data_IF_670111069813
#
_entry.id   IF_670111069813
#
_cell.length_a   1.000
_cell.length_b   1.000
_cell.length_c   1.000
_cell.angle_alpha   90.00
_cell.angle_beta   90.00
_cell.angle_gamma   90.00
#
_symmetry.space_group_name_H-M   'P 1'
#
loop_
_entity.id
_entity.type
_entity.pdbx_description
1 polymer ?
#
# COMPACT_ATOMS: atom_id res chain seq x y z
N UNK A 1 -14.58 -13.29 -43.28
CA UNK A 1 -14.38 -11.50 -42.22
C UNK A 1 -15.30 -10.69 -42.47
N UNK A 2 -14.67 -10.74 -43.49
CA UNK A 2 -16.37 -9.34 -43.91
C UNK A 2 -17.36 -9.35 -43.15
N UNK A 3 -18.23 -10.89 -43.04
CA UNK A 3 -19.55 -10.44 -42.51
C UNK A 3 -19.39 -10.62 -41.21
N UNK A 4 -18.36 -11.35 -40.73
CA UNK A 4 -18.55 -9.87 -38.73
C UNK A 4 -18.04 -8.86 -38.73
N UNK A 5 -17.06 -8.74 -39.55
CA UNK A 5 -17.02 -6.85 -39.51
C UNK A 5 -18.23 -6.10 -39.48
N UNK A 6 -18.95 -6.42 -40.32
CA UNK A 6 -20.17 -6.21 -41.15
C UNK A 6 -21.42 -6.14 -39.85
N UNK A 7 -21.36 -7.39 -38.89
CA UNK A 7 -21.97 -7.84 -37.93
C UNK A 7 -21.61 -6.55 -36.72
N UNK A 8 -20.55 -6.13 -36.99
CA UNK A 8 -19.85 -5.07 -35.82
C UNK A 8 -20.36 -3.80 -36.35
N UNK A 9 -20.33 -3.31 -37.26
CA UNK A 9 -21.27 -2.03 -38.20
C UNK A 9 -22.08 -1.95 -37.62
N UNK A 10 -23.12 -3.05 -38.01
CA UNK A 10 -24.73 -3.32 -37.77
C UNK A 10 -24.99 -3.04 -36.57
N UNK A 11 -24.24 -3.57 -35.08
CA UNK A 11 -24.10 -3.33 -33.67
C UNK A 11 -23.49 -2.29 -32.86
N UNK A 12 -22.83 -1.77 -33.44
CA UNK A 12 -22.05 -0.95 -32.47
C UNK A 12 -22.29 -0.10 -31.38
N UNK A 13 -23.85 0.56 -32.15
CA UNK A 13 -24.98 1.37 -31.07
C UNK A 13 -26.01 0.59 -30.18
N UNK A 14 -25.81 -0.67 -30.41
CA UNK A 14 -26.84 -1.62 -30.22
C UNK A 14 -26.56 -2.51 -28.60
N UNK A 15 -27.38 -2.77 -27.61
CA UNK A 15 -26.85 -3.48 -26.70
C UNK A 15 -26.92 -5.22 -27.15
N UNK A 16 -26.54 -5.47 -27.97
CA UNK A 16 -26.26 -6.61 -27.71
C UNK A 16 -25.08 -7.46 -27.62
N UNK A 17 -25.19 -9.21 -27.41
CA UNK A 17 -24.00 -10.03 -26.66
C UNK A 17 -22.91 -9.28 -27.81
N UNK A 18 -22.07 -9.42 -27.12
CA UNK A 18 -20.46 -9.43 -27.50
C UNK A 18 -19.69 -10.80 -26.96
N UNK A 19 -19.71 -11.51 -26.82
CA UNK A 19 -19.11 -12.83 -26.30
C UNK A 19 -17.86 -12.46 -26.59
N UNK A 20 -17.15 -12.35 -27.90
CA UNK A 20 -15.87 -11.92 -28.34
C UNK A 20 -15.08 -10.95 -27.80
N UNK A 21 -15.82 -9.95 -27.36
CA UNK A 21 -15.31 -8.57 -26.81
C UNK A 21 -14.55 -7.63 -28.28
N UNK A 22 -15.19 -8.54 -29.39
CA UNK A 22 -15.22 -7.46 -30.59
C UNK A 22 -15.27 -6.25 -31.33
N UNK A 23 -16.83 -6.14 -30.47
CA UNK A 23 -17.39 -4.70 -30.64
C UNK A 23 -17.01 -3.81 -29.53
N UNK A 24 -16.91 -4.30 -28.58
CA UNK A 24 -15.90 -3.39 -27.23
C UNK A 24 -14.85 -2.89 -27.77
N UNK A 25 -14.25 -4.26 -28.02
CA UNK A 25 -12.73 -3.59 -28.72
C UNK A 25 -12.58 -1.98 -29.67
N UNK A 26 -13.55 -1.77 -30.53
CA UNK A 26 -14.03 -0.89 -31.38
C UNK A 26 -14.35 0.24 -30.74
N UNK A 27 -15.17 -0.13 -29.44
CA UNK A 27 -15.67 1.23 -29.01
C UNK A 27 -14.77 1.77 -28.19
N UNK A 28 -13.64 0.92 -27.37
CA UNK A 28 -12.73 1.30 -27.07
C UNK A 28 -11.85 2.22 -27.34
N UNK A 29 -11.21 1.73 -28.69
CA UNK A 29 -10.55 1.96 -29.51
C UNK A 29 -10.87 3.76 -30.35
N UNK A 30 -12.25 4.04 -29.92
CA UNK A 30 -13.66 4.88 -30.98
C UNK A 30 -13.57 4.68 -32.23
N UNK A 31 -13.58 3.28 -32.67
CA UNK A 31 -14.11 3.30 -34.02
C UNK A 31 -15.42 3.09 -34.02
N UNK A 32 -15.30 4.29 -35.41
CA UNK A 32 -16.79 4.48 -35.85
C UNK A 32 -16.84 3.35 -37.15
N UNK A 33 -18.29 3.22 -37.32
CA UNK A 33 -18.63 2.81 -38.87
C UNK A 33 -17.61 3.07 -40.12
N UNK A 34 -17.52 3.75 -40.25
CA UNK A 34 -16.55 4.28 -41.36
C UNK A 34 -14.92 3.68 -41.15
N UNK A 35 -14.96 4.15 -40.01
CA UNK A 35 -13.29 3.31 -39.46
C UNK A 35 -13.27 1.70 -39.78
N UNK A 36 -14.17 1.40 -39.64
CA UNK A 36 -14.79 -0.52 -39.78
C UNK A 36 -14.63 -0.68 -41.04
N UNK A 37 -15.30 0.07 -41.87
CA UNK A 37 -15.68 0.11 -43.43
C UNK A 37 -14.33 0.37 -44.22
N UNK A 38 -13.41 0.99 -43.70
CA UNK A 38 -11.86 1.73 -43.92
C UNK A 38 -11.36 -0.09 -43.82
N UNK A 39 -11.40 -0.70 -42.29
CA UNK A 39 -10.95 -2.15 -42.74
C UNK A 39 -11.31 -2.99 -43.64
N UNK A 40 -12.13 -2.87 -43.31
CA UNK A 40 -13.10 -4.32 -44.34
C UNK A 40 -12.59 -4.00 -45.76
N UNK A 41 -12.58 -2.85 -46.38
CA UNK A 41 -12.31 -2.18 -47.84
C UNK A 41 -10.38 -2.92 -48.10
N UNK A 42 -9.40 -2.30 -46.78
CA UNK A 42 -8.36 -2.71 -46.86
C UNK A 42 -7.71 -3.89 -46.35
N UNK A 43 -8.67 -4.55 -45.93
CA UNK A 43 -8.35 -6.06 -44.87
C UNK A 43 -7.68 -7.32 -46.39
N UNK A 44 -7.54 -7.14 -47.31
CA UNK A 44 -7.07 -7.87 -48.37
C UNK A 44 -5.52 -7.40 -48.68
N UNK A 45 -5.51 -6.48 -48.91
CA UNK A 45 -4.02 -5.78 -49.03
C UNK A 45 -3.36 -5.57 -47.84
N UNK A 46 -4.34 -5.15 -46.83
CA UNK A 46 -2.94 -5.97 -45.54
C UNK A 46 -3.21 -7.05 -45.07
N UNK A 47 -3.62 -8.11 -45.26
CA UNK A 47 -3.66 -9.44 -44.92
C UNK A 47 -2.38 -9.89 -45.70
N UNK A 48 -2.19 -9.30 -47.66
CA UNK A 48 -1.13 -9.49 -48.25
C UNK A 48 0.00 -9.01 -47.91
N UNK A 49 -0.06 -8.08 -47.25
CA UNK A 49 1.33 -7.32 -46.84
C UNK A 49 2.28 -7.96 -45.36
N UNK A 50 1.56 -9.07 -45.19
CA UNK A 50 1.77 -10.36 -43.70
C UNK A 50 2.04 -11.79 -44.38
N UNK A 51 2.79 -12.76 -44.40
CA UNK A 51 2.81 -14.33 -45.28
C UNK A 51 1.69 -14.95 -44.69
N UNK A 52 0.37 -13.91 -44.94
CA UNK A 52 -1.38 -14.81 -44.70
C UNK A 52 -1.52 -14.76 -46.69
N UNK A 53 -2.48 -15.70 -47.06
CA UNK A 53 -2.89 -15.62 -48.86
C UNK A 53 -4.53 -16.02 -48.72
N UNK A 54 -5.17 -14.70 -49.21
CA UNK A 54 -6.47 -15.14 -49.42
C UNK A 54 -6.54 -15.84 -50.41
N UNK A 55 -7.68 -17.26 -50.35
CA UNK A 55 -7.56 -18.12 -51.49
C UNK A 55 -9.36 -18.35 -51.35
N UNK A 56 -10.35 -18.71 -52.66
CA UNK A 56 -11.22 -18.62 -52.58
C UNK A 56 -11.50 -20.26 -51.88
N UNK A 57 -12.68 -20.98 -52.08
CA UNK A 57 -13.37 -22.24 -52.15
C UNK A 57 -12.47 -22.71 -53.12
N UNK A 58 -12.21 -24.39 -52.74
CA UNK A 58 -12.36 -25.26 -53.72
C UNK A 58 -13.30 -25.82 -54.70
N UNK A 59 -13.30 -25.88 -56.15
CA UNK A 59 -14.22 -26.46 -56.70
C UNK A 59 -14.65 -27.92 -56.49
N UNK A 60 -15.57 -28.69 -56.63
CA UNK A 60 -16.34 -29.84 -56.84
C UNK A 60 -15.59 -31.08 -57.80
N UNK A 61 -14.51 -30.62 -58.62
CA UNK A 61 -14.24 -31.29 -59.96
C UNK A 61 -13.60 -32.87 -59.35
N UNK A 62 -12.78 -32.96 -58.16
CA UNK A 62 -13.04 -34.09 -57.91
C UNK A 62 -13.88 -34.59 -56.71
N UNK A 63 -14.33 -35.99 -57.07
CA UNK A 63 -15.42 -36.15 -56.15
C UNK A 63 -14.87 -37.29 -54.87
N UNK A 64 -13.63 -37.77 -55.62
CA UNK A 64 -12.97 -38.66 -54.99
C UNK A 64 -12.99 -38.27 -53.53
N UNK A 65 -12.69 -37.19 -53.15
CA UNK A 65 -12.49 -36.84 -51.35
C UNK A 65 -13.48 -35.77 -50.97
N UNK A 66 -14.67 -35.98 -51.80
CA UNK A 66 -16.01 -35.16 -51.18
C UNK A 66 -17.01 -35.83 -49.90
N UNK A 67 -16.68 -35.48 -48.84
CA UNK A 67 -17.49 -35.61 -47.71
C UNK A 67 -19.11 -35.87 -47.88
N UNK A 68 -20.09 -36.92 -47.16
CA UNK A 68 -21.28 -36.54 -47.11
C UNK A 68 -21.64 -35.13 -46.62
N UNK A 69 -21.95 -34.56 -47.28
CA UNK A 69 -22.85 -32.91 -46.43
C UNK A 69 -23.94 -33.56 -45.45
N UNK A 70 -24.82 -33.90 -46.13
CA UNK A 70 -25.58 -34.52 -44.64
C UNK A 70 -25.38 -34.88 -43.48
N UNK A 71 -24.94 -35.73 -44.02
CA UNK A 71 -23.99 -36.26 -42.52
C UNK A 71 -23.53 -35.63 -41.71
N UNK A 72 -22.58 -34.80 -42.19
CA UNK A 72 -21.43 -33.76 -41.72
C UNK A 72 -22.77 -32.46 -40.58
N UNK A 73 -23.92 -32.38 -41.90
CA UNK A 73 -24.49 -31.14 -41.45
C UNK A 73 -25.58 -31.78 -40.42
N UNK A 74 -26.56 -33.05 -40.05
CA UNK A 74 -27.06 -33.34 -39.07
C UNK A 74 -26.13 -33.97 -37.69
N UNK A 75 -25.04 -34.62 -38.03
CA UNK A 75 -24.11 -34.46 -36.70
C UNK A 75 -23.60 -32.77 -36.09
N UNK A 76 -23.38 -31.73 -36.96
CA UNK A 76 -23.23 -30.47 -36.54
C UNK A 76 -24.93 -29.86 -35.81
N UNK A 77 -25.88 -30.18 -36.68
CA UNK A 77 -26.73 -29.89 -35.99
C UNK A 77 -27.43 -30.41 -34.65
N UNK A 78 -26.78 -31.62 -34.18
CA UNK A 78 -27.55 -32.25 -32.97
C UNK A 78 -26.83 -32.01 -32.15
N UNK A 79 -25.60 -31.47 -31.92
CA UNK A 79 -24.56 -31.69 -31.15
C UNK A 79 -24.26 -30.13 -31.01
N UNK A 80 -24.33 -29.22 -31.78
CA UNK A 80 -23.96 -27.48 -31.44
C UNK A 80 -25.21 -26.69 -32.14
N UNK A 81 -25.46 -25.81 -30.83
CA UNK A 81 -26.71 -24.74 -30.84
C UNK A 81 -26.28 -23.93 -31.37
N UNK A 82 -26.67 -24.23 -33.14
CA UNK A 82 -26.68 -22.85 -33.75
C UNK A 82 -27.63 -21.89 -33.77
N UNK A 83 -27.51 -20.54 -33.64
CA UNK A 83 -28.18 -19.25 -33.89
C UNK A 83 -29.25 -19.20 -34.86
N UNK A 84 -28.11 -19.21 -36.54
CA UNK A 84 -28.51 -18.93 -38.12
C UNK A 84 -28.62 -20.47 -38.22
N UNK A 85 -30.07 -20.71 -39.32
CA UNK A 85 -28.79 -22.33 -40.30
C UNK A 85 -27.67 -21.49 -40.83
N UNK A 86 -28.00 -20.40 -41.67
CA UNK A 86 -26.78 -19.73 -42.98
C UNK A 86 -25.51 -20.19 -41.67
N UNK A 87 -25.17 -20.43 -40.68
CA UNK A 87 -23.92 -20.60 -39.87
C UNK A 87 -23.05 -22.09 -39.97
N UNK A 88 -24.34 -22.70 -39.64
CA UNK A 88 -23.81 -24.48 -40.11
C UNK A 88 -23.82 -24.68 -40.94
N UNK A 89 -24.16 -24.32 -42.34
CA UNK A 89 -23.69 -24.49 -43.84
C UNK A 89 -23.12 -24.11 -43.70
N UNK A 90 -21.89 -22.72 -43.48
CA UNK A 90 -20.69 -22.29 -43.93
C UNK A 90 -20.08 -23.10 -42.91
N UNK A 91 -19.86 -23.81 -41.80
CA UNK A 91 -18.78 -24.66 -40.88
C UNK A 91 -19.38 -26.15 -41.65
N UNK A 92 -19.89 -26.34 -42.46
CA UNK A 92 -20.19 -27.62 -43.07
C UNK A 92 -19.23 -27.56 -44.30
N UNK A 93 -19.43 -26.41 -45.06
CA UNK A 93 -19.00 -25.75 -46.59
C UNK A 93 -17.61 -25.69 -46.10
N UNK A 94 -16.57 -25.06 -45.25
CA UNK A 94 -15.42 -24.86 -44.87
C UNK A 94 -14.72 -26.00 -44.44
N UNK A 95 -15.61 -26.92 -43.47
CA UNK A 95 -15.19 -28.19 -43.48
C UNK A 95 -14.53 -29.31 -44.87
N UNK A 96 -15.55 -29.16 -45.65
CA UNK A 96 -15.86 -29.78 -47.22
C UNK A 96 -14.71 -29.60 -48.00
N UNK A 97 -14.34 -28.24 -47.91
CA UNK A 97 -13.04 -27.48 -48.55
C UNK A 97 -11.74 -28.04 -47.80
N UNK A 98 -11.85 -28.42 -46.64
CA UNK A 98 -10.59 -28.66 -46.36
C UNK A 98 -10.47 -30.57 -46.66
N UNK A 99 -11.49 -31.01 -46.59
CA UNK A 99 -11.15 -32.39 -46.70
C UNK A 99 -11.48 -32.33 -48.37
N UNK A 100 -11.56 -31.82 -49.30
CA UNK A 100 -11.41 -31.80 -50.77
C UNK A 100 -9.88 -31.44 -50.91
N UNK A 101 -8.90 -30.57 -49.91
CA UNK A 101 -8.19 -29.73 -50.11
C UNK A 101 -7.00 -30.82 -49.70
N UNK A 102 -7.42 -31.63 -48.86
CA UNK A 102 -6.46 -33.17 -48.33
C UNK A 102 -6.68 -33.96 -49.38
N UNK A 103 -7.53 -34.02 -50.16
CA UNK A 103 -7.81 -35.34 -51.37
C UNK A 103 -7.74 -36.49 -50.28
N UNK A 104 -8.48 -36.90 -49.52
CA UNK A 104 -8.90 -38.13 -48.83
C UNK A 104 -8.01 -38.61 -48.05
N UNK A 105 -6.86 -37.53 -47.96
CA UNK A 105 -5.65 -38.46 -47.15
C UNK A 105 -5.36 -38.12 -45.85
N UNK A 106 -5.02 -39.30 -45.35
CA UNK A 106 -5.67 -39.13 -43.35
C UNK A 106 -3.79 -38.86 -43.10
N UNK A 107 -3.69 -37.44 -42.42
CA UNK A 107 -2.42 -37.37 -41.80
C UNK A 107 -1.86 -37.86 -40.40
N UNK A 108 -0.70 -38.26 -39.93
CA UNK A 108 -0.18 -38.88 -38.69
C UNK A 108 0.41 -37.71 -37.95
N UNK A 109 1.02 -36.60 -39.15
CA UNK A 109 2.36 -35.48 -38.63
C UNK A 109 1.53 -33.87 -39.43
N UNK A 110 1.43 -33.27 -38.24
CA UNK A 110 0.76 -31.83 -38.70
C UNK A 110 1.54 -31.06 -39.77
N UNK A 111 3.22 -31.05 -39.52
CA UNK A 111 3.65 -30.59 -40.86
C UNK A 111 3.59 -31.57 -42.11
N UNK A 112 2.75 -32.55 -42.49
CA UNK A 112 2.56 -33.10 -43.72
C UNK A 112 1.23 -32.85 -44.14
N UNK A 113 0.37 -32.55 -43.28
CA UNK A 113 -0.79 -31.89 -43.59
C UNK A 113 -0.81 -31.24 -44.86
N UNK A 114 -2.04 -31.30 -45.52
CA UNK A 114 -2.25 -30.70 -46.61
C UNK A 114 -2.59 -29.08 -46.22
N UNK A 115 -4.11 -29.25 -45.75
CA UNK A 115 -4.85 -28.55 -44.90
C UNK A 115 -5.31 -29.08 -43.55
N UNK A 116 -5.60 -27.73 -43.05
CA UNK A 116 -5.91 -28.08 -41.46
C UNK A 116 -6.87 -26.63 -41.71
N UNK A 117 -8.57 -26.35 -40.89
CA UNK A 117 -9.57 -25.87 -40.52
C UNK A 117 -8.71 -25.32 -38.88
N UNK A 118 -8.09 -24.30 -38.76
CA UNK A 118 -8.19 -24.05 -37.11
C UNK A 118 -9.53 -22.76 -36.93
N UNK A 119 -9.99 -23.08 -35.86
CA UNK A 119 -10.92 -22.40 -34.71
C UNK A 119 -10.84 -22.14 -33.45
N UNK A 120 -11.12 -20.88 -33.26
CA UNK A 120 -11.36 -21.39 -31.39
C UNK A 120 -13.04 -21.51 -31.05
N UNK A 121 -13.82 -22.35 -31.94
CA UNK A 121 -14.81 -23.27 -31.62
C UNK A 121 -14.39 -24.28 -31.21
N UNK A 122 -13.97 -24.53 -29.72
CA UNK A 122 -14.18 -25.99 -29.09
C UNK A 122 -15.25 -27.14 -29.85
N UNK A 123 -16.51 -26.88 -29.30
CA UNK A 123 -17.40 -27.74 -29.80
C UNK A 123 -18.02 -27.94 -31.89
N UNK A 124 -17.30 -26.93 -32.13
CA UNK A 124 -17.42 -27.66 -33.74
C UNK A 124 -15.58 -28.60 -33.67
N UNK A 125 -14.68 -28.16 -33.39
CA UNK A 125 -13.38 -28.69 -33.51
C UNK A 125 -13.67 -30.13 -32.54
N UNK A 126 -14.35 -30.38 -31.65
CA UNK A 126 -14.73 -31.26 -30.62
C UNK A 126 -15.79 -32.49 -31.71
N UNK A 127 -16.87 -31.95 -32.03
CA UNK A 127 -17.50 -32.70 -32.76
C UNK A 127 -17.44 -33.42 -34.34
N UNK A 128 -16.59 -32.44 -34.81
CA UNK A 128 -15.86 -32.76 -35.76
C UNK A 128 -14.52 -33.93 -35.66
N UNK A 129 -13.96 -33.91 -34.94
CA UNK A 129 -13.07 -35.02 -34.22
C UNK A 129 -13.95 -36.23 -34.13
N UNK A 130 -14.55 -36.27 -33.12
CA UNK A 130 -15.57 -37.17 -32.95
C UNK A 130 -16.35 -38.00 -34.13
N UNK A 131 -16.69 -37.18 -35.17
CA UNK A 131 -17.14 -37.33 -36.38
C UNK A 131 -16.73 -38.40 -37.38
N UNK A 132 -15.05 -37.80 -37.72
CA UNK A 132 -14.47 -38.55 -38.36
C UNK A 132 -13.15 -39.04 -37.88
N UNK A 133 -13.30 -39.88 -36.45
CA UNK A 133 -12.51 -40.29 -35.47
C UNK A 133 -13.17 -41.56 -34.93
N UNK A 134 -13.33 -42.61 -35.67
CA UNK A 134 -12.82 -44.40 -35.27
C UNK A 134 -11.75 -44.94 -33.97
N UNK A 135 -12.12 -45.98 -33.69
CA UNK A 135 -10.55 -46.30 -32.55
C UNK A 135 -9.60 -46.88 -33.61
N UNK A 136 -9.95 -47.18 -34.58
CA UNK A 136 -8.92 -47.73 -36.11
C UNK A 136 -8.09 -46.23 -36.12
N UNK A 137 -8.69 -45.37 -36.04
CA UNK A 137 -8.40 -43.62 -36.74
C UNK A 137 -7.72 -42.85 -36.11
N UNK A 138 -7.54 -43.49 -34.75
CA UNK A 138 -7.11 -42.54 -33.17
C UNK A 138 -6.10 -41.95 -33.38
N UNK A 139 -4.68 -42.18 -34.22
CA UNK A 139 -3.48 -41.24 -34.47
C UNK A 139 -3.67 -40.26 -35.29
N UNK A 140 -4.84 -40.26 -36.87
CA UNK A 140 -4.85 -39.21 -37.80
C UNK A 140 -4.91 -37.92 -37.13
N UNK A 141 -4.36 -37.01 -37.98
CA UNK A 141 -5.03 -35.27 -37.70
C UNK A 141 -6.03 -34.54 -37.82
N UNK A 142 -7.35 -34.38 -36.99
CA UNK A 142 -8.53 -34.03 -38.07
C UNK A 142 -8.46 -32.70 -39.09
N UNK A 143 -9.54 -32.89 -39.79
CA UNK A 143 -9.53 -31.56 -40.67
C UNK A 143 -9.42 -30.37 -40.08
N UNK A 144 -9.72 -30.33 -38.65
CA UNK A 144 -10.59 -29.00 -37.58
C UNK A 144 -9.21 -29.23 -36.46
N UNK A 145 -8.89 -27.97 -35.85
CA UNK A 145 -7.96 -28.33 -34.65
C UNK A 145 -8.49 -26.92 -34.29
N UNK A 146 -8.40 -27.06 -32.71
CA UNK A 146 -8.91 -25.82 -32.07
C UNK A 146 -7.61 -25.00 -31.93
N UNK A 147 -7.48 -23.96 -31.94
CA UNK A 147 -6.58 -23.04 -32.16
C UNK A 147 -5.21 -23.44 -31.20
N UNK A 148 -5.44 -23.23 -29.87
CA UNK A 148 -5.32 -24.09 -28.47
C UNK A 148 -4.19 -25.51 -28.75
N UNK A 149 -4.83 -26.34 -30.12
CA UNK A 149 -3.52 -27.01 -30.07
C UNK A 149 -2.36 -26.65 -31.13
N UNK A 150 -2.98 -25.81 -31.86
CA UNK A 150 -1.73 -25.26 -32.72
C UNK A 150 -0.50 -24.24 -32.21
N UNK A 151 -1.47 -23.39 -30.76
CA UNK A 151 -0.61 -22.57 -30.03
C UNK A 151 0.11 -23.17 -29.49
N UNK A 152 -0.04 -24.52 -28.90
CA UNK A 152 0.42 -25.00 -28.26
C UNK A 152 1.93 -26.01 -28.52
N UNK A 153 1.27 -26.52 -29.66
CA UNK A 153 3.05 -27.17 -30.73
C UNK A 153 3.87 -25.98 -31.22
N UNK A 154 3.21 -24.92 -31.31
CA UNK A 154 3.94 -23.75 -31.74
C UNK A 154 4.97 -23.20 -30.94
N UNK A 155 4.62 -23.05 -29.54
CA UNK A 155 4.98 -22.81 -28.15
C UNK A 155 6.48 -24.09 -28.15
N UNK A 156 5.85 -24.99 -27.43
CA UNK A 156 6.59 -26.14 -27.69
C UNK A 156 8.21 -26.21 -28.45
N UNK A 157 7.71 -25.70 -29.91
CA UNK A 157 9.10 -25.99 -30.66
C UNK A 157 9.90 -23.98 -30.29
N UNK A 158 9.02 -23.37 -29.83
CA UNK A 158 10.13 -22.30 -29.53
C UNK A 158 9.77 -21.94 -28.21
N UNK A 159 9.66 -22.38 -27.27
CA UNK A 159 9.27 -21.49 -26.02
C UNK A 159 9.97 -19.79 -25.69
N UNK A 160 11.28 -19.83 -26.34
CA UNK A 160 12.31 -18.29 -25.73
C UNK A 160 11.53 -17.82 -26.90
N UNK A 161 10.11 -17.58 -27.60
CA UNK A 161 9.84 -16.92 -28.78
C UNK A 161 8.91 -16.07 -27.88
N UNK A 162 8.08 -16.54 -26.82
CA UNK A 162 6.88 -16.23 -26.27
C UNK A 162 6.61 -16.80 -24.52
N UNK A 163 8.13 -16.47 -23.62
CA UNK A 163 8.39 -17.50 -22.38
C UNK A 163 7.14 -17.27 -21.75
N UNK A 164 6.27 -15.77 -21.46
CA UNK A 164 5.06 -16.13 -20.86
C UNK A 164 4.25 -16.72 -20.97
N UNK A 165 3.70 -16.94 -21.95
CA UNK A 165 2.29 -17.67 -22.40
C UNK A 165 1.61 -18.47 -21.65
N UNK A 166 2.54 -19.65 -21.26
CA UNK A 166 2.33 -21.21 -20.08
C UNK A 166 1.66 -19.68 -18.70
N UNK A 167 2.23 -18.40 -18.40
CA UNK A 167 1.79 -17.73 -17.00
C UNK A 167 0.52 -17.20 -17.33
N UNK A 168 0.77 -16.60 -18.62
CA UNK A 168 -0.80 -15.91 -19.18
C UNK A 168 -1.67 -16.77 -19.39
N UNK A 169 -1.75 -18.09 -19.86
CA UNK A 169 -2.86 -19.15 -19.89
C UNK A 169 -3.01 -19.70 -18.57
N UNK A 170 -2.49 -19.83 -17.46
CA UNK A 170 -2.78 -20.05 -16.46
C UNK A 170 -3.33 -19.03 -15.41
N UNK A 171 -3.27 -17.60 -15.62
CA UNK A 171 -4.14 -16.54 -15.15
C UNK A 171 -5.29 -16.86 -15.85
N UNK A 172 -5.53 -16.57 -17.01
CA UNK A 172 -6.52 -16.76 -17.97
C UNK A 172 -7.75 -18.05 -17.41
N UNK A 173 -7.15 -19.19 -17.07
CA UNK A 173 -7.74 -20.39 -16.63
C UNK A 173 -8.30 -20.08 -15.23
N UNK A 174 -7.42 -19.52 -14.40
CA UNK A 174 -7.87 -19.11 -13.19
C UNK A 174 -8.94 -17.98 -12.64
N UNK A 175 -8.61 -17.18 -14.02
CA UNK A 175 -9.75 -15.96 -13.53
C UNK A 175 -10.94 -16.67 -14.72
N UNK A 176 -11.01 -17.29 -15.20
CA UNK A 176 -12.37 -18.05 -16.16
C UNK A 176 -12.75 -19.19 -15.22
N UNK A 177 -12.41 -19.90 -14.37
CA UNK A 177 -12.39 -20.71 -13.31
C UNK A 177 -13.17 -19.90 -11.71
N UNK A 178 -12.94 -18.25 -11.48
CA UNK A 178 -13.89 -18.00 -10.66
C UNK A 178 -15.22 -17.37 -11.21
N UNK A 179 -14.86 -17.21 -12.50
CA UNK A 179 -16.62 -16.71 -13.05
C UNK A 179 -17.76 -17.50 -13.36
N UNK A 180 -18.97 -17.49 -13.03
CA UNK A 180 -19.73 -18.39 -13.11
C UNK A 180 -20.03 -18.94 -14.72
N UNK A 181 -20.51 -20.26 -15.19
CA UNK A 181 -21.16 -20.70 -16.65
C UNK A 181 -22.29 -19.60 -17.27
N UNK A 182 -22.28 -19.38 -18.72
CA UNK A 182 -22.94 -18.72 -19.03
C UNK A 182 -24.35 -19.33 -18.74
N UNK A 183 -24.91 -20.69 -18.57
CA UNK A 183 -26.16 -21.01 -18.00
C UNK A 183 -26.29 -20.18 -16.53
N UNK A 184 -25.59 -20.30 -15.71
CA UNK A 184 -25.93 -20.01 -14.17
C UNK A 184 -25.80 -18.13 -14.07
N UNK A 185 -25.14 -17.36 -15.13
CA UNK A 185 -24.93 -16.03 -15.10
C UNK A 185 -26.39 -15.77 -15.64
N UNK A 186 -26.68 -16.34 -16.91
CA UNK A 186 -28.50 -15.95 -17.40
C UNK A 186 -29.30 -16.41 -16.38
N UNK A 187 -29.98 -17.29 -15.84
CA UNK A 187 -30.74 -18.10 -14.93
C UNK A 187 -30.29 -16.69 -13.77
N UNK A 188 -29.65 -16.60 -13.26
CA UNK A 188 -29.33 -15.49 -12.27
C UNK A 188 -29.76 -13.78 -12.61
N UNK A 189 -29.28 -13.78 -14.12
CA UNK A 189 -30.01 -12.08 -14.31
C UNK A 189 -31.39 -12.27 -15.03
N UNK A 190 -32.08 -13.46 -14.88
CA UNK A 190 -33.59 -13.38 -15.07
C UNK A 190 -33.91 -12.81 -14.06
N UNK A 191 -33.70 -13.61 -12.67
CA UNK A 191 -33.66 -13.87 -11.51
C UNK A 191 -33.93 -12.21 -10.86
N UNK A 192 -32.88 -11.70 -11.41
CA UNK A 192 -32.50 -10.27 -10.82
C UNK A 192 -33.68 -9.60 -11.62
N UNK A 193 -33.86 -9.63 -13.39
CA UNK A 193 -34.88 -8.84 -14.01
C UNK A 193 -36.10 -8.66 -13.15
N UNK A 194 -36.49 -9.97 -12.38
CA UNK A 194 -37.76 -10.26 -12.03
C UNK A 194 -38.31 -9.78 -10.38
N UNK A 195 -36.50 -9.40 -9.41
CA UNK A 195 -36.99 -8.52 -8.39
C UNK A 195 -35.77 -7.63 -7.95
N UNK A 196 -35.98 -6.94 -9.23
CA UNK A 196 -35.23 -5.36 -9.21
C UNK A 196 -35.91 -4.71 -8.69
N UNK A 197 -37.06 -4.40 -8.59
CA UNK A 197 -38.41 -3.61 -7.66
C UNK A 197 -37.81 -3.38 -6.07
N UNK A 198 -37.54 -4.59 -5.63
CA UNK A 198 -37.21 -5.11 -4.24
C UNK A 198 -35.92 -4.67 -3.57
N UNK A 199 -34.88 -4.31 -4.58
CA UNK A 199 -33.01 -3.78 -3.94
C UNK A 199 -33.06 -2.32 -5.03
N UNK A 200 -32.20 -1.25 -4.08
CA UNK A 200 -31.43 -0.50 -4.57
C UNK A 200 -31.12 -1.01 -5.82
N UNK A 201 -30.94 0.92 -6.58
CA UNK A 201 -30.08 0.72 -7.95
C UNK A 201 -28.84 0.49 -8.08
N UNK A 202 -28.09 1.13 -7.16
CA UNK A 202 -26.49 0.68 -6.58
C UNK A 202 -26.50 -0.41 -6.27
N UNK A 203 -27.07 -1.57 -5.56
CA UNK A 203 -27.37 -3.17 -5.42
C UNK A 203 -27.31 -3.52 -7.10
N UNK A 204 -28.29 -3.36 -7.37
CA UNK A 204 -28.34 -3.88 -8.60
C UNK A 204 -27.32 -3.48 -9.67
N UNK A 205 -26.85 -2.67 -9.87
CA UNK A 205 -25.62 -2.24 -10.81
C UNK A 205 -24.56 -3.32 -10.38
N UNK A 206 -24.26 -3.29 -8.69
CA UNK A 206 -22.77 -3.71 -8.09
C UNK A 206 -23.44 -5.70 -8.97
N UNK A 207 -24.15 -6.09 -8.70
CA UNK A 207 -24.53 -7.42 -8.74
C UNK A 207 -24.78 -8.11 -10.41
N UNK A 208 -25.28 -6.96 -11.24
CA UNK A 208 -24.69 -6.88 -12.73
C UNK A 208 -23.11 -6.72 -13.39
N UNK A 209 -22.85 -5.97 -12.70
CA UNK A 209 -21.59 -5.34 -13.49
C UNK A 209 -20.19 -5.32 -12.85
N UNK A 210 -20.19 -5.97 -11.62
CA UNK A 210 -18.89 -6.37 -10.99
C UNK A 210 -18.23 -7.49 -10.94
N UNK A 211 -17.16 -7.83 -11.22
CA UNK A 211 -16.68 -9.30 -11.42
C UNK A 211 -16.71 -9.56 -9.95
N UNK A 212 -16.52 -9.34 -8.60
CA UNK A 212 -16.40 -9.53 -7.12
C UNK A 212 -18.21 -10.12 -7.35
N UNK A 213 -19.47 -9.62 -7.63
CA UNK A 213 -20.66 -10.16 -7.75
C UNK A 213 -20.61 -11.80 -8.44
N UNK A 214 -19.88 -11.77 -9.69
CA UNK A 214 -19.61 -12.83 -10.48
C UNK A 214 -18.64 -13.82 -9.04
N UNK A 215 -18.27 -13.71 -8.63
CA UNK A 215 -17.02 -14.24 -8.03
C UNK A 215 -17.82 -15.08 -7.31
N UNK A 216 -18.43 -14.16 -6.55
CA UNK A 216 -19.73 -14.63 -5.25
C UNK A 216 -20.56 -15.98 -5.54
N UNK A 217 -21.05 -15.39 -6.73
CA UNK A 217 -22.14 -16.18 -7.32
C UNK A 217 -21.86 -17.33 -7.89
N UNK A 218 -20.73 -17.72 -8.27
CA UNK A 218 -19.57 -18.66 -8.34
C UNK A 218 -19.33 -19.68 -7.36
N UNK A 219 -19.39 -18.83 -6.26
CA UNK A 219 -18.54 -19.87 -4.97
C UNK A 219 -20.32 -20.03 -4.27
N UNK A 220 -21.75 -19.76 -4.54
CA UNK A 220 -22.61 -20.02 -3.62
C UNK A 220 -23.01 -20.79 -4.60
N UNK A 221 -22.99 -20.53 -6.11
CA UNK A 221 -23.56 -21.74 -7.25
C UNK A 221 -23.01 -22.83 -7.31
N UNK A 222 -21.63 -23.04 -6.95
CA UNK A 222 -20.89 -24.21 -7.75
C UNK A 222 -21.17 -24.32 -8.88
N UNK A 223 -21.14 -23.26 -10.30
CA UNK A 223 -21.78 -23.69 -11.43
C UNK A 223 -22.64 -24.29 -11.62
N UNK A 224 -23.81 -24.88 -10.40
CA UNK A 224 -24.95 -25.08 -11.18
C UNK A 224 -25.99 -23.97 -11.05
N UNK A 225 -26.82 -24.29 -12.16
CA UNK A 225 -28.09 -23.32 -12.57
C UNK A 225 -29.06 -23.33 -11.33
N UNK A 226 -29.31 -24.62 -11.06
CA UNK A 226 -30.53 -24.97 -10.27
C UNK A 226 -30.76 -24.55 -8.93
N UNK A 227 -30.01 -24.03 -8.61
CA UNK A 227 -29.46 -23.69 -6.80
C UNK A 227 -29.71 -21.93 -6.87
N UNK A 228 -29.77 -21.46 -8.59
CA UNK A 228 -30.03 -19.89 -8.29
C UNK A 228 -31.62 -19.72 -7.98
N UNK A 229 -31.76 -18.81 -6.74
CA UNK A 229 -32.94 -18.23 -6.66
C UNK A 229 -33.36 -16.63 -6.25
N UNK A 230 -33.95 -16.51 -5.94
CA UNK A 230 -34.08 -15.23 -4.95
C UNK A 230 -33.38 -14.87 -3.60
N UNK A 231 -33.03 -15.85 -3.05
CA UNK A 231 -32.34 -15.93 -1.66
C UNK A 231 -30.78 -15.99 -1.83
N UNK A 232 -30.14 -16.06 -3.04
CA UNK A 232 -29.01 -16.36 -3.56
C UNK A 232 -28.30 -14.39 -4.29
N UNK A 233 -29.53 -13.69 -4.14
CA UNK A 233 -28.94 -12.13 -4.13
C UNK A 233 -28.95 -11.51 -2.71
N UNK A 234 -30.10 -11.78 -2.17
CA UNK A 234 -29.32 -11.38 -0.66
C UNK A 234 -28.44 -12.30 0.11
N UNK A 235 -27.76 -12.99 -0.48
CA UNK A 235 -26.87 -13.93 0.14
C UNK A 235 -25.35 -13.25 -0.40
N UNK A 236 -25.34 -12.97 -1.83
CA UNK A 236 -24.25 -12.15 -2.21
C UNK A 236 -23.88 -10.65 -1.80
N UNK A 237 -25.58 -9.75 -1.82
CA UNK A 237 -25.38 -8.43 -0.75
C UNK A 237 -25.15 -8.87 0.67
N UNK A 238 -25.51 -9.90 1.30
CA UNK A 238 -25.28 -10.31 2.69
C UNK A 238 -23.24 -10.44 2.87
N UNK A 239 -23.26 -10.86 1.88
CA UNK A 239 -21.37 -11.13 1.60
C UNK A 239 -20.80 -10.04 1.42
N UNK A 240 -21.06 -8.89 0.80
CA UNK A 240 -20.66 -7.80 0.00
C UNK A 240 -20.56 -7.21 1.57
N UNK A 241 -21.66 -6.74 2.16
CA UNK A 241 -21.35 -6.45 3.82
C UNK A 241 -20.49 -6.26 4.41
N UNK A 242 -20.46 -8.47 4.83
CA UNK A 242 -19.07 -8.37 5.04
C UNK A 242 -18.07 -8.75 4.87
N UNK A 243 -17.49 -8.10 3.54
CA UNK A 243 -16.20 -8.11 2.96
C UNK A 243 -16.02 -6.20 3.05
N UNK A 244 -17.18 -5.58 3.17
CA UNK A 244 -17.14 -4.30 3.51
C UNK A 244 -16.59 -3.85 4.95
N UNK A 245 -17.04 -4.91 5.72
CA UNK A 245 -17.56 -4.61 7.02
C UNK A 245 -15.91 -5.38 7.54
N UNK A 246 -15.23 -6.27 7.28
CA UNK A 246 -14.27 -7.19 7.27
C UNK A 246 -12.89 -5.92 7.41
N UNK A 247 -12.66 -5.31 6.13
CA UNK A 247 -11.94 -4.28 5.46
C UNK A 247 -12.10 -2.91 6.51
N UNK A 248 -13.03 -2.52 6.95
CA UNK A 248 -12.90 -1.41 7.71
C UNK A 248 -12.67 -1.59 9.15
N UNK A 249 -12.78 -2.99 9.68
CA UNK A 249 -12.13 -3.17 10.44
C UNK A 249 -10.46 -3.66 10.73
N UNK A 250 -10.21 -4.64 9.72
CA UNK A 250 -8.70 -4.58 9.15
C UNK A 250 -7.60 -3.05 9.53
N UNK A 251 -8.51 -1.97 8.84
CA UNK A 251 -8.17 -0.62 8.56
C UNK A 251 -8.16 0.36 9.86
N UNK A 252 -9.20 -0.48 10.67
CA UNK A 252 -9.20 0.18 12.23
C UNK A 252 -8.10 -0.19 12.56
N UNK A 253 -8.05 -2.13 12.83
CA UNK A 253 -7.13 -2.36 13.59
C UNK A 253 -5.78 -1.82 13.02
N UNK A 254 -5.30 -2.10 11.99
CA UNK A 254 -4.04 -1.55 11.38
C UNK A 254 -3.75 0.32 11.87
N UNK A 255 -4.81 1.03 11.99
CA UNK A 255 -4.61 2.41 12.92
C UNK A 255 -4.57 2.65 14.17
N UNK A 256 -5.06 1.79 15.11
CA UNK A 256 -4.93 1.19 16.26
C UNK A 256 -3.49 1.21 17.04
N UNK A 257 -2.93 0.11 15.95
CA UNK A 257 -1.58 -0.47 15.93
C UNK A 257 -0.61 0.71 15.49
N UNK A 258 -1.01 1.38 14.94
CA UNK A 258 -0.16 2.56 14.74
C UNK A 258 -0.73 4.09 15.77
N UNK A 259 -1.44 3.80 16.20
CA UNK A 259 -1.26 5.00 17.17
C UNK A 259 -0.75 4.47 18.59
N UNK A 260 -1.21 3.01 18.56
CA UNK A 260 -0.35 2.55 19.74
C UNK A 260 1.43 2.92 19.69
N UNK A 261 1.74 2.54 18.78
CA UNK A 261 3.04 2.96 18.50
C UNK A 261 3.73 4.19 18.41
N UNK A 262 3.03 5.16 17.75
CA UNK A 262 2.94 6.73 18.03
C UNK A 262 2.90 7.14 19.75
N UNK A 263 1.82 6.37 20.54
CA UNK A 263 1.82 6.14 21.55
C UNK A 263 3.16 6.25 22.80
N UNK A 264 3.92 4.92 22.30
CA UNK A 264 4.59 4.56 23.17
C UNK A 264 6.00 5.36 22.50
N UNK A 265 6.23 6.19 21.31
CA UNK A 265 7.48 6.92 21.34
C UNK A 265 6.85 8.19 21.57
N UNK A 266 6.32 8.44 21.84
CA UNK A 266 5.61 9.99 22.80
C UNK A 266 5.95 9.63 23.82
N UNK A 267 5.81 8.88 24.80
CA UNK A 267 5.93 8.33 26.06
C UNK A 267 7.78 8.55 25.92
N UNK A 268 8.49 7.86 25.24
CA UNK A 268 9.44 7.49 25.38
C UNK A 268 10.11 9.25 25.10
N UNK A 269 9.23 10.23 24.26
CA UNK A 269 10.53 11.38 24.46
C UNK A 269 10.02 11.71 25.23
N UNK A 270 8.63 11.94 26.47
CA UNK A 270 8.52 12.82 27.73
C UNK A 270 9.25 12.43 28.84
N UNK A 271 9.78 10.43 28.57
CA UNK A 271 10.74 10.60 29.98
C UNK A 271 12.18 11.33 29.30
N UNK A 272 12.71 11.03 28.59
CA UNK A 272 13.92 12.12 27.94
C UNK A 272 13.81 13.11 28.34
N UNK A 273 12.74 13.78 27.86
CA UNK A 273 12.69 15.44 28.50
C UNK A 273 12.36 15.46 29.87
N UNK A 274 11.79 14.97 30.44
CA UNK A 274 11.53 14.90 32.11
C UNK A 274 13.18 14.81 32.60
N UNK A 275 13.95 13.55 32.11
CA UNK A 275 15.32 13.45 32.10
C UNK A 275 16.30 14.53 32.13
N UNK A 276 15.86 15.12 31.01
CA UNK A 276 16.89 16.42 31.04
C UNK A 276 16.09 17.60 31.80
N UNK A 277 15.42 17.41 32.18
CA UNK A 277 14.78 18.75 33.09
C UNK A 277 15.46 18.44 34.41
N UNK A 278 15.37 17.27 35.03
CA UNK A 278 15.61 17.13 36.29
C UNK A 278 17.26 17.28 36.41
N UNK A 279 18.38 16.82 34.68
CA UNK A 279 19.54 16.92 34.77
C UNK A 279 19.65 18.59 35.29
N UNK A 280 19.01 19.25 34.57
CA UNK A 280 19.34 20.59 34.32
C UNK A 280 18.66 21.49 35.59
N UNK A 281 17.75 20.46 36.57
CA UNK A 281 17.60 21.62 37.44
C UNK A 281 18.27 21.24 38.68
N UNK A 282 18.83 20.20 38.80
CA UNK A 282 20.19 19.28 39.75
C UNK A 282 21.20 20.50 39.40
N UNK A 283 21.59 20.21 38.07
CA UNK A 283 22.86 21.12 37.92
C UNK A 283 22.31 22.77 38.29
N UNK A 284 21.53 23.28 37.92
CA UNK A 284 21.17 24.82 38.58
C UNK A 284 21.42 24.73 40.42
N UNK A 285 20.46 23.81 41.05
CA UNK A 285 21.16 23.46 42.51
C UNK A 285 22.34 23.63 42.76
N UNK A 286 23.56 22.71 42.05
CA UNK A 286 24.72 22.77 42.25
C UNK A 286 25.16 23.73 42.43
N UNK A 287 24.98 24.46 40.87
CA UNK A 287 25.31 25.54 40.76
C UNK A 287 25.51 27.10 42.03
N UNK A 288 24.21 27.08 42.18
CA UNK A 288 23.66 28.05 43.32
C UNK A 288 24.20 27.82 45.04
N UNK A 289 24.39 26.31 45.21
CA UNK A 289 24.88 25.91 46.16
C UNK A 289 26.40 26.25 46.44
N UNK A 290 27.27 26.09 44.65
CA UNK A 290 28.62 26.23 45.13
C UNK A 290 28.74 27.92 44.87
N UNK A 291 27.82 28.93 44.79
CA UNK A 291 27.79 30.38 44.83
C UNK A 291 27.36 30.63 45.94
N UNK A 292 26.66 30.01 46.81
CA UNK A 292 26.26 30.54 47.92
C UNK A 292 27.66 29.90 49.21
N UNK A 293 28.42 28.55 48.88
CA UNK A 293 29.39 27.99 49.03
C UNK A 293 30.85 29.44 49.27
N UNK A 294 31.24 29.50 48.26
CA UNK A 294 31.80 30.66 47.81
C UNK A 294 31.79 32.13 48.12
N UNK A 295 30.64 31.91 47.97
CA UNK A 295 30.24 33.70 49.03
C UNK A 295 30.32 33.76 50.57
N UNK A 296 30.12 32.58 51.48
CA UNK A 296 29.77 32.31 52.36
C UNK A 296 31.37 32.37 52.81
N UNK A 297 32.40 32.10 52.16
CA UNK A 297 33.98 31.68 52.77
C UNK A 297 34.35 32.80 52.34
N UNK A 298 33.92 33.76 51.43
CA UNK A 298 34.64 35.12 51.08
C UNK A 298 34.20 36.27 52.15
N UNK A 299 32.96 36.13 52.54
CA UNK A 299 32.15 37.00 53.32
C UNK A 299 32.98 36.91 54.70
N UNK A 300 33.50 35.34 55.29
CA UNK A 300 33.81 35.31 56.60
C UNK A 300 35.31 35.57 56.68
N UNK A 301 36.22 35.40 55.32
CA UNK A 301 37.43 35.96 55.64
C UNK A 301 37.50 37.61 55.50
N UNK A 302 37.03 38.34 54.45
CA UNK A 302 36.91 39.88 54.90
C UNK A 302 35.85 40.10 56.21
N UNK A 303 34.97 39.91 56.48
CA UNK A 303 34.42 40.22 57.68
C UNK A 303 35.13 40.33 59.03
N UNK A 304 36.12 39.19 58.69
CA UNK A 304 37.23 39.01 60.16
C UNK A 304 38.36 40.22 59.66
N UNK A 305 38.99 40.40 58.64
CA UNK A 305 39.67 41.40 58.00
C UNK A 305 39.30 42.52 58.42
N UNK A 306 38.49 43.22 58.04
CA UNK A 306 37.46 44.42 57.99
C UNK A 306 37.42 44.58 59.56
N UNK A 307 36.81 43.46 60.17
CA UNK A 307 36.95 43.43 61.93
C UNK A 307 38.20 43.88 63.07
N UNK A 308 39.05 43.15 62.67
CA UNK A 308 40.19 43.50 63.10
C UNK A 308 41.00 45.09 62.59
N UNK A 309 41.20 44.64 61.62
CA UNK A 309 41.48 46.28 60.82
C UNK A 309 41.05 47.08 61.82
N UNK A 310 39.82 47.36 61.99
CA UNK A 310 38.74 48.69 63.11
C UNK A 310 38.78 48.64 64.03
N UNK A 311 39.02 46.95 64.69
CA UNK A 311 39.80 47.36 66.36
C UNK A 311 41.32 47.41 66.45
N UNK A 312 42.07 47.24 65.21
CA UNK A 312 43.72 48.08 65.67
C UNK A 312 43.76 49.94 65.05
N UNK A 313 42.34 49.91 64.33
CA UNK A 313 42.57 51.72 64.05
C UNK A 313 41.68 51.93 64.99
N UNK A 314 40.99 51.55 66.16
CA UNK A 314 40.51 52.35 67.67
C UNK A 314 41.45 52.14 68.61
N UNK A 315 42.12 51.20 68.29
CA UNK A 315 43.35 51.11 69.44
C UNK A 315 44.36 52.17 69.30
N UNK A 316 44.89 51.99 68.07
CA UNK A 316 46.30 52.95 67.35
C UNK A 316 45.08 54.26 67.82
N UNK A 317 44.04 54.45 67.08
CA UNK A 317 43.56 56.07 67.92
C UNK A 317 43.50 56.37 69.28
N UNK A 318 42.98 55.56 69.88
CA UNK A 318 43.17 55.37 71.68
C UNK A 318 44.51 55.72 71.73
N UNK A 319 45.44 55.05 71.49
CA UNK A 319 46.78 55.17 72.44
C UNK A 319 47.61 56.74 71.19
N UNK A 320 47.31 57.23 70.31
CA UNK A 320 47.61 58.46 69.48
C UNK A 320 46.73 59.58 70.62
N UNK A 321 45.51 59.56 71.03
CA UNK A 321 45.01 60.43 71.98
C UNK A 321 45.95 60.70 73.45
N UNK A 322 46.59 59.14 73.77
CA UNK A 322 46.76 58.88 75.27
C UNK A 322 48.17 59.81 74.81
N UNK A 323 49.10 59.71 74.06
CA UNK A 323 50.43 60.08 73.78
C UNK A 323 50.68 61.80 74.09
N UNK A 324 49.33 62.17 73.95
CA UNK A 324 49.19 63.87 73.84
C UNK A 324 49.05 64.51 74.84
N UNK A 325 48.42 63.55 75.92
CA UNK A 325 47.52 63.31 76.95
C UNK A 325 48.99 63.60 78.42
N UNK A 326 49.84 62.03 78.33
CA UNK A 326 50.96 61.75 79.57
C UNK A 326 52.41 61.73 78.95
N UNK A 327 52.48 62.86 79.51
CA UNK A 327 54.10 63.07 79.11
C UNK A 327 55.11 62.05 79.87
N UNK A 328 54.60 60.49 80.50
CA UNK A 328 55.06 59.81 81.22
C UNK A 328 55.30 58.31 79.87
N UNK A 329 56.71 58.14 79.56
CA UNK A 329 56.61 56.79 78.92
C UNK A 329 56.18 55.72 79.58
N UNK A 330 56.28 55.52 80.72
CA UNK A 330 55.99 53.94 81.63
C UNK A 330 54.61 54.25 81.48
N UNK A 331 53.66 55.18 81.93
CA UNK A 331 52.36 55.23 81.81
C UNK A 331 51.65 54.95 80.55
N UNK A 332 52.36 55.71 79.86
CA UNK A 332 52.03 54.97 78.16
C UNK A 332 52.00 53.74 77.91
N UNK A 333 52.89 53.12 78.27
CA UNK A 333 53.31 51.46 77.79
C UNK A 333 52.38 50.90 78.99
N UNK A 334 52.04 51.00 80.30
CA UNK A 334 50.78 50.22 80.89
C UNK A 334 49.95 50.33 80.34
N UNK A 335 49.89 51.67 79.89
CA UNK A 335 47.93 52.01 79.41
C UNK A 335 47.75 51.39 77.73
N UNK A 336 48.86 51.16 76.91
CA UNK A 336 48.57 50.33 75.99
C UNK A 336 48.49 49.15 76.54
N UNK A 337 49.23 48.27 77.24
CA UNK A 337 49.31 46.79 77.89
C UNK A 337 48.24 46.41 78.24
N UNK A 338 47.51 47.22 79.07
CA UNK A 338 45.84 47.73 79.58
C UNK A 338 44.92 47.42 78.19
N UNK A 339 45.18 48.60 77.42
CA UNK A 339 44.17 48.09 76.01
C UNK A 339 44.55 47.29 74.98
N UNK A 340 45.62 46.29 75.34
CA UNK A 340 45.72 45.71 74.44
C UNK A 340 45.01 43.99 74.81
N UNK A 341 45.02 44.04 76.51
CA UNK A 341 45.55 42.91 77.17
C UNK A 341 43.57 43.03 77.75
N UNK A 342 43.14 43.87 77.40
CA UNK A 342 41.66 43.36 78.00
C UNK A 342 40.38 43.19 76.54
N UNK A 343 41.01 43.50 75.23
CA UNK A 343 40.83 43.18 74.22
C UNK A 343 40.81 41.67 74.09
N UNK A 344 41.96 41.27 74.44
CA UNK A 344 42.07 39.84 74.64
C UNK A 344 42.09 39.00 75.85
N UNK A 345 41.55 39.20 76.58
CA UNK A 345 41.22 39.07 78.11
C UNK A 345 39.30 38.97 78.13
N UNK A 346 38.82 39.69 77.40
CA UNK A 346 37.12 39.81 76.94
C UNK A 346 36.91 38.79 75.77
N UNK A 347 37.89 38.06 75.44
CA UNK A 347 37.57 37.41 74.43
C UNK A 347 36.53 35.91 75.32
N UNK A 348 36.80 36.01 76.21
CA UNK A 348 36.40 34.32 77.19
C UNK A 348 35.50 34.59 78.35
N UNK A 349 35.08 36.05 78.07
CA UNK A 349 34.00 36.61 79.25
C UNK A 349 32.64 36.61 78.44
N UNK A 350 31.68 35.58 78.52
CA UNK A 350 29.96 36.21 77.88
C UNK A 350 29.57 36.84 78.68
N UNK A 351 28.88 38.53 78.45
CA UNK A 351 28.84 39.43 78.66
C UNK A 351 27.63 40.54 77.92
N UNK A 352 26.78 41.07 78.13
CA UNK A 352 25.69 41.61 77.37
C UNK A 352 26.51 42.89 76.47
N UNK A 353 27.56 43.42 76.43
CA UNK A 353 28.01 43.99 75.51
C UNK A 353 28.91 43.94 74.52
N UNK A 354 28.89 42.45 74.95
CA UNK A 354 29.64 41.18 73.98
C UNK A 354 28.50 40.72 72.74
N UNK A 355 27.33 40.67 72.94
CA UNK A 355 26.01 40.90 72.01
C UNK A 355 26.66 41.45 70.87
N UNK A 356 26.17 43.08 71.36
CA UNK A 356 26.43 44.54 70.59
C UNK A 356 27.44 44.13 69.26
N UNK A 357 29.01 43.71 69.97
CA UNK A 357 29.73 43.30 68.82
C UNK A 357 30.05 42.46 68.32
N UNK A 358 29.71 41.07 68.77
CA UNK A 358 29.08 40.29 67.49
C UNK A 358 28.10 40.48 66.66
N UNK A 359 26.78 41.36 66.88
CA UNK A 359 25.86 41.91 66.06
C UNK A 359 26.73 42.60 65.22
N UNK A 360 27.70 43.63 65.23
CA UNK A 360 28.39 44.42 64.57
C UNK A 360 29.26 43.21 63.27
N UNK A 361 30.17 42.59 63.41
CA UNK A 361 30.69 41.40 63.28
C UNK A 361 29.83 40.33 61.73
N UNK A 362 28.31 39.65 62.73
CA UNK A 362 27.78 38.99 61.95
C UNK A 362 26.95 40.60 60.65
N UNK A 363 26.68 41.94 61.30
CA UNK A 363 26.01 42.89 60.11
C UNK A 363 26.75 42.71 58.97
N UNK A 364 28.05 43.33 59.40
CA UNK A 364 28.93 43.26 58.25
C UNK A 364 29.22 42.30 57.34
N UNK A 365 29.13 40.71 57.96
CA UNK A 365 29.44 39.73 56.72
C UNK A 365 28.25 39.64 56.60
N UNK A 366 27.40 39.73 56.28
CA UNK A 366 25.22 39.53 56.04
C UNK A 366 25.34 40.58 54.76
N UNK A 367 26.04 41.72 55.04
CA UNK A 367 26.30 43.20 53.90
C UNK A 367 27.30 42.71 52.95
N UNK A 368 28.48 42.26 53.25
CA UNK A 368 29.23 41.22 52.30
C UNK A 368 28.63 40.19 51.69
N UNK A 369 28.26 39.44 52.28
CA UNK A 369 27.66 38.10 51.93
C UNK A 369 26.72 38.31 50.76
N UNK A 370 25.50 39.16 51.01
CA UNK A 370 24.38 39.54 50.14
C UNK A 370 24.82 40.35 48.69
N UNK A 371 26.12 41.02 49.05
CA UNK A 371 26.20 42.21 48.09
C UNK A 371 27.42 41.11 47.23
N UNK A 372 28.11 40.18 47.14
CA UNK A 372 28.71 39.06 46.56
C UNK A 372 28.06 38.17 46.06
N UNK A 373 27.04 37.40 47.07
CA UNK A 373 26.15 36.21 46.47
C UNK A 373 25.69 36.97 45.38
N UNK A 374 24.93 38.56 45.42
CA UNK A 374 24.57 39.36 44.21
C UNK A 374 25.43 39.39 43.07
N UNK A 375 26.60 39.65 43.20
CA UNK A 375 27.21 39.68 42.19
C UNK A 375 27.95 38.41 41.51
N UNK A 376 28.26 37.51 42.17
CA UNK A 376 28.05 36.18 41.60
C UNK A 376 27.27 36.00 40.61
N UNK A 377 26.36 35.73 41.30
CA UNK A 377 24.63 35.22 40.51
C UNK A 377 24.68 35.85 39.08
N UNK A 378 25.05 37.54 39.18
CA UNK A 378 24.82 38.12 38.06
C UNK A 378 25.76 37.98 36.67
N UNK A 379 26.97 37.56 37.32
CA UNK A 379 27.78 36.80 36.51
C UNK A 379 27.38 35.52 36.34
N UNK A 380 27.26 34.34 36.85
CA UNK A 380 26.38 33.30 36.24
C UNK A 380 25.43 33.41 35.46
N UNK A 381 24.38 34.17 35.59
CA UNK A 381 23.36 34.76 34.72
C UNK A 381 23.33 35.29 33.81
N UNK A 382 24.79 35.83 33.11
CA UNK A 382 25.39 36.79 31.91
C UNK A 382 25.95 35.92 31.05
N UNK A 383 26.35 34.26 31.35
CA UNK A 383 26.74 33.45 30.75
C UNK A 383 25.77 32.13 30.24
N UNK A 384 24.43 32.27 30.37
CA UNK A 384 23.50 31.81 30.50
C UNK A 384 22.15 31.96 29.31
N UNK A 385 22.31 33.20 28.61
CA UNK A 385 22.02 33.68 27.52
C UNK A 385 22.74 33.65 26.45
#
# INVERSE_FOLDING_TARGET
>A
MEGTLQYCINNLTKNVPDPHGTIQYFLDNKMDDVAINRIICSLEEDLSRIPIRVKGSVDYDDHSSVISHKDLYDCLKNNIKYHRDTAIEKDVNSISAIERLRKGEKFKEIKRCRAIFITNNYLLSYNVKKHFYTEETSRIIPPVLHDSILTNIMWLKNPSDVPDLPRKRLIAETFAATRPPESVWAKFIEVIKLHESQYKEDDIYFLRYTASAQEMLMDISKGDPDVITVGTISEILAEKERQEQAEKDRIAKERDVEIQRKNEELEKIRLEMKKRENELAMKNESEEDRATELASNFAKKWASIIYYGLVVIIVGFITLLNFNFINNTWANIFLFVITVLIPTVTLFQENESFLKFYIIKEKIYTFIFNKYKEKIQAKYYRNAI
#
